data_IF_484955418900
#
_entry.id   IF_484955418900
#
_cell.length_a   1.000
_cell.length_b   1.000
_cell.length_c   1.000
_cell.angle_alpha   90.00
_cell.angle_beta   90.00
_cell.angle_gamma   90.00
#
_symmetry.space_group_name_H-M   'P 1'
#
loop_
_entity.id
_entity.type
_entity.pdbx_description
1 polymer ?
#
# COMPACT_ATOMS: atom_id res chain seq x y z
N UNK A 1 4.24 -1.82 -11.01
CA UNK A 1 3.97 -0.31 -11.39
C UNK A 1 2.59 -0.57 -11.31
N UNK A 2 1.69 -1.09 -12.78
CA UNK A 2 0.32 -1.25 -13.16
C UNK A 2 -0.51 -1.63 -11.82
N UNK A 3 -0.42 -3.03 -11.42
CA UNK A 3 -1.26 -3.27 -10.29
C UNK A 3 -0.75 -2.52 -9.05
N UNK A 4 0.15 -1.57 -8.53
CA UNK A 4 -0.22 -0.65 -7.89
C UNK A 4 -0.89 0.47 -7.83
N UNK A 5 -1.31 0.66 -9.26
CA UNK A 5 -1.88 1.71 -9.22
C UNK A 5 -3.04 1.26 -9.51
N UNK A 6 -3.70 0.07 -9.85
CA UNK A 6 -5.10 -0.51 -9.29
C UNK A 6 -5.41 -0.80 -8.27
N UNK A 7 -4.71 -0.45 -6.94
CA UNK A 7 -4.81 -0.84 -6.07
C UNK A 7 -5.07 0.74 -5.56
N UNK A 8 -4.17 1.92 -5.63
CA UNK A 8 -4.48 3.48 -5.81
C UNK A 8 -6.12 3.36 -6.47
N UNK A 9 -6.51 2.70 -7.74
CA UNK A 9 -7.80 2.74 -8.11
C UNK A 9 -9.05 2.50 -6.68
N UNK A 10 -8.96 1.34 -6.20
CA UNK A 10 -9.41 0.93 -5.06
C UNK A 10 -9.63 2.31 -4.14
N UNK A 11 -8.29 2.58 -3.37
CA UNK A 11 -8.09 3.67 -2.60
C UNK A 11 -9.12 4.99 -3.17
N UNK A 12 -8.74 5.37 -4.33
CA UNK A 12 -9.43 6.27 -4.59
C UNK A 12 -11.16 6.30 -4.70
N UNK A 13 -11.43 4.79 -4.93
CA UNK A 13 -13.19 4.67 -4.87
C UNK A 13 -13.53 4.59 -3.63
N UNK A 14 -12.49 4.46 -2.08
CA UNK A 14 -12.84 4.39 -0.69
C UNK A 14 -12.93 5.86 -0.43
N UNK A 15 -12.21 6.65 -1.50
CA UNK A 15 -11.57 7.85 -1.05
C UNK A 15 -12.95 8.59 -1.35
N UNK A 16 -13.41 8.35 -1.92
CA UNK A 16 -14.90 9.17 -3.10
C UNK A 16 -16.17 8.45 -1.89
N UNK A 17 -16.05 7.46 -1.46
CA UNK A 17 -17.46 7.02 -0.74
C UNK A 17 -17.24 7.80 0.73
N UNK A 18 -16.02 7.77 1.45
CA UNK A 18 -15.77 8.39 2.88
C UNK A 18 -16.24 9.85 2.73
N UNK A 19 -16.87 10.64 1.80
CA UNK A 19 -17.79 11.83 1.91
C UNK A 19 -18.98 11.70 2.23
N UNK A 20 -19.80 10.13 1.86
CA UNK A 20 -20.97 9.96 2.47
C UNK A 20 -21.27 9.40 3.73
N UNK A 21 -22.42 10.25 4.39
CA UNK A 21 -23.20 9.87 5.36
C UNK A 21 -24.25 9.40 5.63
N UNK A 22 -24.77 8.25 6.12
CA UNK A 22 -23.53 7.78 6.98
C UNK A 22 -22.38 6.43 5.91
N UNK A 23 -21.14 6.43 6.07
CA UNK A 23 -20.34 5.52 5.17
C UNK A 23 -20.91 4.56 4.65
N UNK A 24 -20.50 4.07 3.38
CA UNK A 24 -20.97 2.92 2.70
C UNK A 24 -20.73 1.31 3.58
N UNK A 25 -19.78 1.20 4.13
CA UNK A 25 -19.54 0.43 4.97
C UNK A 25 -20.01 -0.21 6.23
N UNK A 26 -20.66 1.12 6.72
CA UNK A 26 -20.96 0.98 8.00
C UNK A 26 -22.08 -0.25 8.17
N UNK A 27 -23.01 -0.08 7.22
CA UNK A 27 -24.18 -0.88 7.58
C UNK A 27 -24.43 -1.86 6.47
N UNK A 28 -25.39 -2.97 6.60
CA UNK A 28 -25.58 -3.80 5.88
C UNK A 28 -26.36 -3.52 4.81
N UNK A 29 -26.62 -3.92 3.63
CA UNK A 29 -27.58 -3.67 2.70
C UNK A 29 -28.73 -4.37 2.97
N UNK A 30 -29.84 -4.58 2.26
CA UNK A 30 -30.62 -5.42 1.80
C UNK A 30 -30.45 -6.65 0.59
N UNK A 31 -29.37 -6.38 -0.14
CA UNK A 31 -28.85 -7.11 -0.96
C UNK A 31 -28.05 -8.74 -0.21
N UNK A 32 -27.61 -8.43 1.14
CA UNK A 32 -25.98 -8.84 1.36
C UNK A 32 -27.37 -9.78 2.65
N UNK A 33 -26.93 -11.29 2.47
CA UNK A 33 -27.47 -12.18 3.23
C UNK A 33 -27.25 -11.66 4.32
N UNK A 34 -28.66 -12.97 5.43
CA UNK A 34 -28.87 -12.54 6.75
C UNK A 34 -27.46 -13.11 7.95
N UNK A 35 -26.06 -12.97 6.73
CA UNK A 35 -24.85 -12.94 7.89
C UNK A 35 -24.57 -12.25 8.06
N UNK A 36 -24.69 -11.00 7.66
CA UNK A 36 -24.01 -9.61 7.64
C UNK A 36 -23.79 -9.01 9.01
N UNK A 37 -22.83 -8.44 9.22
CA UNK A 37 -22.75 -8.15 10.72
C UNK A 37 -22.66 -6.64 10.23
N UNK A 38 -23.48 -5.54 10.91
CA UNK A 38 -23.54 -3.78 10.91
C UNK A 38 -21.75 -3.60 11.71
N UNK A 39 -21.05 -3.41 10.98
CA UNK A 39 -19.83 -2.56 11.63
C UNK A 39 -19.96 -1.43 12.42
N UNK A 40 -21.31 -0.39 12.06
CA UNK A 40 -21.22 0.41 12.77
C UNK A 40 -21.84 0.20 14.79
N UNK A 41 -22.29 -1.02 14.42
CA UNK A 41 -23.21 -1.29 15.80
C UNK A 41 -21.85 -2.37 16.76
N UNK A 42 -21.71 -1.96 17.65
CA UNK A 42 -20.72 -2.83 18.52
C UNK A 42 -21.73 -3.97 19.07
N UNK A 43 -21.96 -4.99 18.33
CA UNK A 43 -22.72 -5.97 18.62
C UNK A 43 -21.76 -7.34 18.88
N UNK A 44 -21.53 -8.07 19.86
CA UNK A 44 -21.02 -9.23 20.82
C UNK A 44 -21.42 -9.90 19.82
N UNK A 45 -20.10 -10.78 19.67
CA UNK A 45 -19.76 -12.15 18.80
C UNK A 45 -19.87 -12.84 19.45
N UNK A 46 -20.84 -13.29 20.01
CA UNK A 46 -21.71 -14.59 20.85
C UNK A 46 -20.94 -15.82 19.85
N UNK A 47 -20.14 -16.76 20.22
CA UNK A 47 -19.50 -18.11 20.07
C UNK A 47 -21.07 -18.76 20.17
N UNK A 48 -22.25 -19.02 18.80
CA UNK A 48 -23.06 -19.77 19.31
C UNK A 48 -24.13 -19.80 17.97
N UNK A 49 -23.52 -19.16 16.90
CA UNK A 49 -23.96 -19.96 15.98
C UNK A 49 -23.44 -20.23 14.76
N UNK A 50 -23.75 -21.85 14.33
CA UNK A 50 -22.61 -22.37 13.11
C UNK A 50 -22.57 -21.76 11.87
N UNK A 51 -22.93 -20.44 11.61
CA UNK A 51 -22.86 -19.33 10.30
C UNK A 51 -21.51 -18.33 10.76
N UNK A 52 -20.84 -18.67 9.63
CA UNK A 52 -19.47 -17.71 9.96
C UNK A 52 -20.10 -16.02 9.37
N UNK A 53 -20.52 -15.57 10.54
CA UNK A 53 -20.79 -13.86 10.21
C UNK A 53 -19.74 -13.11 9.83
N UNK A 54 -20.03 -12.24 9.10
CA UNK A 54 -18.67 -11.76 8.35
C UNK A 54 -19.56 -10.40 8.16
N UNK A 55 -18.08 -9.27 8.66
CA UNK A 55 -18.54 -7.84 8.79
C UNK A 55 -19.40 -6.95 7.16
N UNK A 56 -19.73 -5.87 7.16
CA UNK A 56 -20.28 -5.04 6.29
C UNK A 56 -19.34 -4.50 5.67
N UNK A 57 -18.12 -4.14 5.88
CA UNK A 57 -16.97 -3.68 5.03
C UNK A 57 -16.26 -4.80 4.76
N UNK A 58 -16.25 -6.32 4.82
CA UNK A 58 -15.60 -7.10 3.91
C UNK A 58 -16.72 -7.41 2.99
N UNK A 59 -17.86 -7.90 3.36
CA UNK A 59 -19.01 -7.44 1.77
C UNK A 59 -19.03 -6.27 1.33
N UNK A 60 -18.45 -5.25 1.67
CA UNK A 60 -18.64 -3.90 0.57
C UNK A 60 -17.43 -4.04 0.05
N UNK A 61 -16.07 -4.40 0.76
CA UNK A 61 -14.66 -4.85 -0.02
C UNK A 61 -15.09 -6.01 -1.35
N UNK A 62 -15.46 -7.47 -1.07
CA UNK A 62 -15.44 -8.13 -2.30
C UNK A 62 -16.54 -7.87 -3.14
N UNK A 63 -17.89 -7.33 -2.12
CA UNK A 63 -19.01 -7.42 -3.50
C UNK A 63 -19.30 -6.21 -3.93
N UNK A 64 -19.30 -5.12 -3.61
CA UNK A 64 -19.57 -3.85 -4.34
C UNK A 64 -18.53 -3.47 -4.51
N UNK A 65 -17.17 -3.22 -4.04
CA UNK A 65 -16.13 -2.43 -5.01
C UNK A 65 -15.39 -3.46 -5.94
N UNK A 66 -14.45 -4.88 -5.36
CA UNK A 66 -14.11 -5.86 -6.48
C UNK A 66 -15.15 -6.16 -7.36
N UNK A 67 -16.00 -6.94 -6.89
CA UNK A 67 -17.26 -7.62 -7.43
C UNK A 67 -16.24 -9.04 -7.59
N UNK A 68 -15.61 -9.40 -6.55
CA UNK A 68 -14.22 -9.86 -6.90
C UNK A 68 -15.28 -11.89 -7.19
N UNK A 69 -14.82 -12.75 -7.85
CA UNK A 69 -15.19 -13.81 -8.69
C UNK A 69 -14.95 -15.25 -7.53
N UNK A 70 -16.11 -15.85 -7.39
CA UNK A 70 -15.71 -16.93 -6.71
C UNK A 70 -14.59 -17.89 -7.19
N UNK A 71 -14.81 -18.22 -8.03
CA UNK A 71 -13.59 -19.11 -8.88
C UNK A 71 -12.78 -18.10 -10.40
N UNK A 72 -11.78 -18.41 -11.00
CA UNK A 72 -11.35 -18.19 -11.95
C UNK A 72 -11.33 -18.96 -13.26
N UNK A 73 -12.31 -19.90 -12.80
CA UNK A 73 -12.20 -20.83 -13.69
C UNK A 73 -12.95 -20.81 -15.09
N UNK A 74 -14.17 -19.67 -14.68
CA UNK A 74 -14.84 -19.16 -15.66
C UNK A 74 -14.08 -18.39 -16.52
N UNK A 75 -13.04 -17.54 -16.25
CA UNK A 75 -12.23 -16.37 -16.49
C UNK A 75 -12.57 -15.10 -15.54
N UNK A 76 -11.32 -14.06 -16.01
CA UNK A 76 -11.54 -12.65 -15.27
C UNK A 76 -12.52 -12.22 -15.17
N UNK A 77 -13.49 -12.55 -16.26
CA UNK A 77 -14.80 -11.41 -16.31
C UNK A 77 -14.65 -10.13 -16.65
N UNK A 78 -15.73 -8.73 -16.91
CA UNK A 78 -15.45 -7.73 -17.84
C UNK A 78 -14.85 -6.66 -16.35
N UNK A 79 -14.21 -5.50 -16.91
CA UNK A 79 -13.62 -4.70 -16.14
C UNK A 79 -14.71 -4.04 -15.65
N UNK A 80 -14.96 -3.53 -14.35
CA UNK A 80 -15.68 -2.84 -13.97
C UNK A 80 -15.61 -0.64 -13.86
N UNK A 81 -16.53 -0.54 -15.04
CA UNK A 81 -16.24 0.90 -15.34
C UNK A 81 -16.26 1.79 -14.20
N UNK A 82 -16.79 1.88 -12.56
CA UNK A 82 -16.29 3.03 -11.76
C UNK A 82 -14.93 2.62 -11.42
N UNK A 83 -14.48 1.27 -10.92
CA UNK A 83 -13.20 1.07 -10.95
C UNK A 83 -12.12 1.40 -12.11
N UNK A 84 -12.47 1.28 -13.11
CA UNK A 84 -11.97 2.25 -14.43
C UNK A 84 -11.35 3.52 -14.16
N UNK A 85 -12.76 4.11 -14.26
CA UNK A 85 -12.85 5.31 -13.94
C UNK A 85 -12.01 5.85 -12.87
N UNK A 86 -11.83 4.99 -11.66
CA UNK A 86 -11.01 5.42 -10.25
C UNK A 86 -9.62 5.23 -10.68
N UNK A 87 -9.05 4.26 -11.50
CA UNK A 87 -7.57 3.77 -12.33
C UNK A 87 -7.04 5.43 -13.09
N UNK A 88 -8.09 5.29 -13.94
CA UNK A 88 -7.61 6.73 -14.34
C UNK A 88 -7.40 8.47 -13.76
N UNK A 89 -7.60 8.06 -12.58
CA UNK A 89 -7.13 9.09 -11.53
C UNK A 89 -5.82 9.01 -10.87
N UNK A 90 -5.48 8.24 -10.53
CA UNK A 90 -3.49 7.81 -10.31
C UNK A 90 -2.84 7.94 -11.32
N UNK A 91 -3.50 7.23 -12.53
CA UNK A 91 -2.42 7.67 -13.82
C UNK A 91 -2.66 9.20 -14.26
N UNK A 92 -3.28 9.73 -13.70
CA UNK A 92 -3.51 11.21 -14.23
C UNK A 92 -2.51 12.20 -13.56
N UNK A 93 -2.76 11.78 -12.10
CA UNK A 93 -1.58 12.48 -11.53
C UNK A 93 0.16 11.99 -11.34
N UNK A 94 0.38 10.42 -12.03
CA UNK A 94 1.39 10.18 -12.39
C UNK A 94 2.13 10.96 -13.47
N UNK A 95 1.11 11.09 -14.61
CA UNK A 95 1.44 11.67 -15.98
C UNK A 95 1.82 13.29 -15.23
N UNK A 96 0.56 13.82 -14.91
CA UNK A 96 0.97 15.25 -14.24
C UNK A 96 2.60 15.93 -13.15
N UNK A 97 2.78 14.72 -12.66
CA UNK A 97 3.89 15.03 -11.93
C UNK A 97 5.05 14.76 -13.15
N UNK A 98 5.17 13.91 -13.89
CA UNK A 98 5.92 14.12 -15.33
C UNK A 98 6.26 14.40 -16.30
N UNK A 99 5.13 15.67 -15.93
CA UNK A 99 5.25 16.53 -17.32
C UNK A 99 6.74 17.16 -17.80
N UNK A 100 7.10 17.63 -16.51
CA UNK A 100 8.64 18.06 -16.76
C UNK A 100 10.08 17.25 -16.16
N UNK A 101 9.49 16.15 -16.14
CA UNK A 101 10.49 14.90 -15.95
C UNK A 101 11.05 15.01 -14.15
N UNK A 102 11.93 14.70 -14.27
CA UNK A 102 12.70 15.15 -12.37
C UNK A 102 12.49 16.30 -11.66
N UNK A 103 12.41 17.68 -12.22
CA UNK A 103 12.15 18.82 -11.76
C UNK A 103 10.92 19.01 -11.30
N UNK A 104 9.87 18.55 -11.82
CA UNK A 104 8.50 18.58 -11.29
C UNK A 104 8.38 17.52 -10.02
N UNK A 105 8.45 16.00 -10.86
CA UNK A 105 8.42 15.88 -9.48
C UNK A 105 9.22 15.48 -8.17
N UNK A 106 10.40 16.17 -8.38
CA UNK A 106 11.17 17.08 -6.93
C UNK A 106 9.91 17.92 -6.10
N UNK A 107 9.60 18.85 -6.56
CA UNK A 107 8.62 19.66 -6.06
C UNK A 107 7.29 18.84 -5.47
N UNK A 108 6.85 17.81 -6.65
CA UNK A 108 5.79 17.17 -5.71
C UNK A 108 6.15 16.20 -4.56
N UNK A 109 7.07 16.00 -4.80
CA UNK A 109 7.68 14.63 -3.79
C UNK A 109 7.86 15.85 -2.11
N UNK A 110 7.48 17.28 -2.12
CA UNK A 110 7.68 17.56 -0.47
C UNK A 110 6.36 17.18 0.20
N UNK A 111 5.38 17.41 -0.99
CA UNK A 111 3.45 17.22 -0.35
C UNK A 111 3.58 15.95 -0.36
N UNK A 112 4.16 15.18 -1.30
CA UNK A 112 3.83 13.25 -1.02
C UNK A 112 4.75 12.64 0.16
N UNK A 113 5.60 13.38 0.51
CA UNK A 113 6.77 12.79 1.38
C UNK A 113 5.91 13.94 3.01
N UNK A 114 5.59 14.84 3.14
CA UNK A 114 5.14 15.74 4.59
C UNK A 114 3.64 14.93 4.70
N UNK A 115 2.91 15.05 3.54
CA UNK A 115 1.79 15.18 3.79
C UNK A 115 0.28 13.69 4.76
N UNK A 116 1.68 12.44 4.91
CA UNK A 116 1.57 11.47 5.21
C UNK A 116 1.84 11.36 6.91
N UNK A 117 2.73 11.86 7.57
CA UNK A 117 3.59 12.28 8.39
C UNK A 117 2.40 12.98 9.27
N UNK A 118 1.61 13.98 8.63
CA UNK A 118 1.07 15.21 8.99
C UNK A 118 -0.23 13.88 9.39
N UNK A 119 -0.97 13.42 8.91
CA UNK A 119 -1.56 12.41 9.11
C UNK A 119 -2.06 11.37 9.84
N UNK A 120 -0.52 10.73 9.76
CA UNK A 120 0.53 9.92 10.74
C UNK A 120 0.07 10.00 12.41
N UNK A 121 0.21 11.49 12.07
CA UNK A 121 0.28 12.03 13.45
C UNK A 121 -1.53 12.28 14.07
N UNK A 122 -1.91 12.73 13.39
CA UNK A 122 -3.36 12.89 13.61
C UNK A 122 -4.16 11.55 13.60
N UNK A 123 -3.68 10.40 13.22
CA UNK A 123 -4.17 8.58 13.77
C UNK A 123 -3.82 8.41 14.34
N UNK A 124 -2.39 8.88 15.00
CA UNK A 124 -1.72 8.72 16.52
C UNK A 124 -2.49 9.31 17.58
N UNK A 125 -2.50 10.60 17.50
CA UNK A 125 -3.16 11.38 18.54
C UNK A 125 -4.59 10.49 18.62
N UNK A 126 -5.34 10.07 17.69
CA UNK A 126 -6.47 9.27 17.92
C UNK A 126 -6.39 8.18 17.97
N UNK A 127 -5.71 7.44 17.90
CA UNK A 127 -5.37 5.94 18.69
C UNK A 127 -5.03 5.90 20.05
N UNK A 128 -4.30 6.76 20.58
CA UNK A 128 -3.81 6.91 22.06
C UNK A 128 -4.98 7.10 23.00
N UNK A 129 -5.70 8.00 21.94
CA UNK A 129 -7.24 8.09 22.99
C UNK A 129 -8.28 7.61 22.86
N UNK A 130 -8.47 6.05 21.84
CA UNK A 130 -9.26 4.95 21.63
C UNK A 130 -9.34 4.20 23.08
N UNK A 131 -10.32 3.88 24.04
CA UNK A 131 -10.25 2.77 24.51
C UNK A 131 -9.87 1.21 24.43
N UNK A 132 -8.98 0.20 24.76
CA UNK A 132 -8.46 -0.84 23.99
C UNK A 132 -7.13 -0.65 23.60
N UNK A 133 -7.01 0.83 22.38
CA UNK A 133 -5.48 0.96 22.16
C UNK A 133 -4.69 0.31 22.47
N UNK A 134 -4.05 0.66 23.64
CA UNK A 134 -2.66 -0.06 24.39
C UNK A 134 -2.88 -1.35 24.28
N UNK A 135 -4.14 -2.02 24.10
CA UNK A 135 -3.65 -3.64 24.04
C UNK A 135 -2.98 -4.07 23.14
N UNK A 136 -3.84 -3.53 21.78
CA UNK A 136 -2.86 -3.71 20.73
C UNK A 136 -1.36 -3.33 20.07
N UNK A 137 -1.66 -2.10 21.13
CA UNK A 137 0.20 -1.44 20.77
C UNK A 137 0.82 -2.29 21.74
N UNK A 138 0.71 -2.93 22.90
CA UNK A 138 1.47 -4.08 23.42
C UNK A 138 1.36 -5.20 22.98
N UNK A 139 0.26 -5.36 22.24
CA UNK A 139 0.65 -7.02 21.09
C UNK A 139 0.94 -6.40 19.97
N UNK A 140 1.44 -5.98 19.43
CA UNK A 140 2.74 -5.47 18.23
C UNK A 140 3.88 -5.23 18.78
N UNK A 141 4.46 -4.50 20.19
CA UNK A 141 5.38 -4.41 20.42
C UNK A 141 6.23 -5.67 21.27
N UNK A 142 5.31 -6.79 21.77
CA UNK A 142 5.38 -7.37 22.53
C UNK A 142 6.22 -8.89 22.40
N UNK A 143 7.58 -9.19 22.75
CA UNK A 143 8.59 -10.11 22.18
C UNK A 143 8.27 -11.54 22.04
N UNK A 144 8.34 -12.46 20.99
CA UNK A 144 7.78 -13.62 21.42
C UNK A 144 9.88 -14.43 20.77
N UNK A 145 10.21 -14.68 21.77
CA UNK A 145 11.47 -14.85 21.88
C UNK A 145 11.84 -16.56 20.67
N UNK A 146 10.67 -17.51 21.36
CA UNK A 146 10.78 -18.60 21.00
C UNK A 146 10.69 -18.68 19.10
N UNK A 147 9.90 -17.56 18.53
CA UNK A 147 9.67 -17.43 17.20
C UNK A 147 11.10 -16.95 16.07
N UNK A 148 12.32 -16.54 17.05
CA UNK A 148 13.16 -16.03 16.41
C UNK A 148 14.26 -17.26 15.82
N UNK A 149 13.85 -18.47 16.31
CA UNK A 149 14.28 -19.62 16.08
C UNK A 149 14.18 -20.04 14.82
N UNK A 150 12.33 -19.87 14.39
CA UNK A 150 12.34 -19.76 13.05
C UNK A 150 12.61 -19.48 12.03
N UNK A 151 13.37 -20.03 10.96
CA UNK A 151 13.85 -19.78 9.68
C UNK A 151 12.81 -18.43 8.96
N UNK A 152 11.24 -18.87 8.71
CA UNK A 152 10.16 -18.10 8.36
C UNK A 152 10.50 -16.85 9.34
N UNK A 153 11.02 -16.31 10.58
CA UNK A 153 11.04 -14.56 10.46
C UNK A 153 11.87 -14.06 10.20
N UNK A 154 13.10 -14.93 10.26
CA UNK A 154 14.06 -13.91 9.35
C UNK A 154 14.02 -13.99 7.72
N UNK A 155 13.45 -14.50 6.82
CA UNK A 155 12.87 -14.58 5.45
C UNK A 155 12.03 -13.73 5.26
N UNK A 156 11.47 -13.83 6.30
CA UNK A 156 10.03 -12.29 6.36
C UNK A 156 10.95 -10.82 6.76
N UNK A 157 11.59 -11.15 7.36
CA UNK A 157 12.55 -9.77 8.12
C UNK A 157 13.61 -9.55 6.78
N UNK A 158 13.97 -10.15 6.06
CA UNK A 158 14.77 -9.59 5.07
C UNK A 158 13.88 -9.08 4.11
N UNK A 159 12.78 -9.95 3.49
CA UNK A 159 12.24 -9.59 2.35
C UNK A 159 11.24 -8.13 2.71
N UNK A 160 10.87 -8.09 4.13
CA UNK A 160 10.19 -6.44 4.55
C UNK A 160 11.29 -5.94 4.28
N UNK A 161 12.19 -5.59 4.86
CA UNK A 161 13.39 -4.52 4.71
C UNK A 161 14.19 -4.41 2.71
N UNK A 162 14.03 -5.49 2.45
CA UNK A 162 14.20 -5.33 0.82
C UNK A 162 13.23 -4.79 -0.28
N UNK A 163 12.08 -4.94 0.20
CA UNK A 163 10.93 -4.50 -0.49
C UNK A 163 10.93 -3.07 0.01
N UNK A 164 10.93 -2.65 0.97
CA UNK A 164 10.70 -1.35 2.30
C UNK A 164 11.50 -0.02 1.48
N UNK A 165 12.73 -0.84 1.19
CA UNK A 165 13.81 0.26 1.03
C UNK A 165 13.62 -0.15 -0.58
N UNK A 166 13.31 -0.59 -1.43
CA UNK A 166 13.06 -1.08 -2.88
C UNK A 166 14.66 -0.92 -3.70
N UNK A 167 15.07 -1.62 -3.04
CA UNK A 167 16.71 -1.69 -3.47
C UNK A 167 16.68 -2.92 -4.51
N UNK A 168 17.67 -2.53 -5.18
CA UNK A 168 17.93 -3.09 -6.78
C UNK A 168 16.33 -3.01 -8.16
N UNK A 169 15.61 -2.14 -8.27
CA UNK A 169 14.73 -1.81 -8.52
C UNK A 169 14.69 -0.70 -9.69
N UNK A 170 16.22 -0.26 -9.65
CA UNK A 170 16.93 1.01 -10.11
C UNK A 170 16.17 2.30 -10.05
N UNK A 171 15.63 2.49 -9.47
CA UNK A 171 14.83 3.88 -8.02
C UNK A 171 16.04 4.75 -7.43
N UNK A 172 16.49 3.77 -6.88
CA UNK A 172 17.84 4.86 -5.72
C UNK A 172 18.94 5.16 -6.89
N UNK A 173 19.22 4.21 -8.19
CA UNK A 173 20.44 4.48 -8.66
C UNK A 173 19.81 5.88 -9.65
N UNK A 174 18.51 5.84 -9.79
CA UNK A 174 17.70 6.84 -10.83
C UNK A 174 17.82 8.28 -10.12
N UNK A 175 17.57 8.14 -8.75
CA UNK A 175 17.45 9.35 -8.32
C UNK A 175 19.15 10.02 -7.46
N UNK A 176 20.23 8.81 -7.65
CA UNK A 176 21.42 9.20 -7.11
C UNK A 176 22.00 9.78 -8.40
N UNK A 177 21.81 9.13 -9.87
CA UNK A 177 21.88 9.99 -10.57
C UNK A 177 21.40 11.21 -11.32
N UNK A 178 20.89 12.03 -10.77
CA UNK A 178 20.48 13.28 -10.86
C UNK A 178 21.33 14.26 -9.18
N UNK A 179 21.89 13.74 -8.50
CA UNK A 179 22.70 13.87 -7.49
C UNK A 179 23.59 14.68 -7.81
N UNK A 180 24.39 16.02 -7.20
CA UNK A 180 25.60 16.33 -7.31
C UNK A 180 27.00 15.23 -7.38
N UNK A 181 28.24 15.30 -7.55
CA UNK A 181 29.05 14.20 -7.41
C UNK A 181 29.73 14.62 -5.97
N UNK A 182 29.65 15.31 -5.55
CA UNK A 182 31.01 15.76 -4.09
C UNK A 182 29.52 15.27 -3.10
N UNK A 183 28.45 14.69 -3.60
CA UNK A 183 27.15 14.88 -2.47
C UNK A 183 27.66 13.53 -1.83
N UNK A 184 27.46 13.77 0.08
CA UNK A 184 27.88 12.66 0.92
C UNK A 184 26.77 11.68 0.67
N UNK A 185 26.82 10.78 0.26
CA UNK A 185 25.71 9.41 -0.10
C UNK A 185 25.60 9.06 0.82
N UNK A 186 26.46 8.40 1.74
CA UNK A 186 26.62 7.72 2.79
C UNK A 186 25.57 8.46 4.24
N UNK A 187 25.47 9.53 4.35
CA UNK A 187 24.82 10.34 5.37
C UNK A 187 23.21 10.26 4.80
N UNK A 188 23.20 10.62 3.70
CA UNK A 188 21.67 10.40 2.58
C UNK A 188 21.38 8.93 2.88
N UNK A 189 21.85 7.77 2.65
CA UNK A 189 21.49 6.50 2.69
C UNK A 189 20.92 6.17 4.43
N UNK A 190 21.90 5.82 5.06
CA UNK A 190 21.82 6.16 6.86
C UNK A 190 20.37 6.86 7.01
N UNK A 191 20.51 8.25 6.79
CA UNK A 191 19.11 8.57 7.05
C UNK A 191 17.80 8.20 6.56
N UNK A 192 18.12 8.00 5.61
CA UNK A 192 16.61 7.07 4.55
C UNK A 192 16.24 5.40 5.57
N UNK A 193 17.54 4.88 5.67
CA UNK A 193 17.44 3.49 6.66
C UNK A 193 16.69 3.71 7.25
N UNK A 194 17.06 4.86 8.10
CA UNK A 194 16.04 5.13 9.52
C UNK A 194 15.27 5.41 9.54
N UNK A 195 15.17 6.39 8.66
CA UNK A 195 13.53 6.79 8.43
C UNK A 195 12.27 6.09 7.99
N UNK A 196 12.85 5.25 7.37
CA UNK A 196 12.16 3.78 6.31
C UNK A 196 11.75 2.78 7.86
N UNK A 197 12.38 2.71 8.42
CA UNK A 197 12.38 1.49 9.59
C UNK A 197 11.81 2.61 10.71
N UNK A 198 11.99 3.66 11.44
CA UNK A 198 11.46 4.37 12.15
C UNK A 198 9.77 4.47 11.82
N UNK A 199 9.69 4.93 10.45
CA UNK A 199 8.10 5.22 9.93
C UNK A 199 7.30 4.08 9.86
N UNK A 200 8.08 2.72 9.51
CA UNK A 200 7.75 1.53 9.61
C UNK A 200 6.53 1.04 10.94
N UNK A 201 7.69 1.31 12.38
CA UNK A 201 7.21 0.75 13.67
C UNK A 201 6.14 1.71 13.51
N UNK A 202 6.40 3.56 13.68
CA UNK A 202 5.21 4.12 13.57
C UNK A 202 4.12 3.80 13.34
N UNK A 203 4.19 3.63 11.79
CA UNK A 203 2.85 3.10 11.14
C UNK A 203 2.24 1.88 11.87
N UNK A 204 3.01 0.80 12.06
CA UNK A 204 2.55 -0.43 12.81
C UNK A 204 1.76 0.02 14.65
N UNK A 205 2.63 0.96 15.02
CA UNK A 205 1.49 1.70 16.71
C UNK A 205 0.35 1.62 16.04
N UNK A 206 0.50 2.58 14.76
CA UNK A 206 -0.89 3.24 14.83
C UNK A 206 -1.78 2.21 14.55
N UNK A 207 -1.57 1.61 13.47
CA UNK A 207 -2.46 0.18 13.05
C UNK A 207 -2.49 -0.65 13.97
N UNK A 208 -2.08 -1.00 15.25
CA UNK A 208 -2.55 -1.83 15.92
C UNK A 208 -3.12 -1.47 16.91
N UNK A 209 -2.64 -0.06 17.50
CA UNK A 209 -3.87 0.96 18.18
C UNK A 209 -5.28 1.16 17.71
N UNK A 210 -5.06 1.13 16.43
CA UNK A 210 -6.70 1.21 16.36
C UNK A 210 -7.27 -0.19 15.97
N UNK A 211 -6.44 -0.79 15.72
CA UNK A 211 -7.28 -2.47 15.71
C UNK A 211 -7.27 -3.30 16.96
N UNK A 212 -6.64 -2.99 18.69
CA UNK A 212 -6.73 -3.35 19.43
C UNK A 212 -8.37 -2.13 20.17
N UNK A 213 -8.66 -1.31 19.43
CA UNK A 213 -9.91 -0.92 19.95
C UNK A 213 -11.04 -1.33 19.13
N UNK A 214 -10.78 -1.82 17.93
CA UNK A 214 -12.23 -2.82 17.08
C UNK A 214 -11.90 -4.39 17.76
N UNK A 215 -10.83 -4.75 18.44
CA UNK A 215 -10.75 -5.93 19.59
C UNK A 215 -11.50 -5.56 20.59
N UNK A 216 -11.33 -4.73 21.42
CA UNK A 216 -12.42 -4.48 22.45
C UNK A 216 -13.30 -4.11 22.16
N UNK A 217 -14.21 -3.11 21.79
CA UNK A 217 -15.14 -3.09 21.20
C UNK A 217 -16.35 -4.23 20.53
N UNK A 218 -15.34 -5.04 19.59
CA UNK A 218 -15.86 -6.54 19.14
C UNK A 218 -16.00 -7.45 20.07
N UNK A 219 -15.01 -7.43 21.65
CA UNK A 219 -15.31 -8.27 22.66
C UNK A 219 -14.69 -9.63 21.96
N UNK A 220 -13.42 -9.54 21.02
CA UNK A 220 -12.83 -10.36 20.53
C UNK A 220 -11.38 -10.54 21.09
N UNK A 221 -10.75 -11.50 22.14
CA UNK A 221 -10.29 -11.68 23.11
C UNK A 221 -8.85 -11.92 21.88
N UNK A 222 -9.06 -12.19 20.63
CA UNK A 222 -7.54 -12.80 20.07
C UNK A 222 -7.71 -11.33 18.71
N UNK A 223 -6.51 -10.88 18.78
CA UNK A 223 -6.52 -9.73 17.54
C UNK A 223 -6.18 -10.32 16.47
N UNK A 224 -5.49 -11.79 16.27
CA UNK A 224 -5.22 -11.97 15.26
C UNK A 224 -6.49 -12.60 14.45
N UNK A 225 -7.77 -13.05 14.63
CA UNK A 225 -8.88 -13.06 14.43
C UNK A 225 -9.56 -11.95 13.62
N UNK A 226 -9.01 -10.59 14.14
CA UNK A 226 -10.06 -9.48 13.84
C UNK A 226 -9.05 -8.69 12.54
N UNK A 227 -7.63 -9.28 12.26
CA UNK A 227 -6.78 -8.69 11.42
C UNK A 227 -7.05 -9.94 9.60
N UNK A 228 -7.17 -8.82 9.14
CA UNK A 228 -7.00 -9.46 7.43
C UNK A 228 -5.59 -9.30 7.20
N UNK A 229 -4.87 -10.37 6.52
CA UNK A 229 -3.48 -9.83 6.09
C UNK A 229 -3.66 -9.26 4.50
N UNK A 230 -2.40 -8.95 4.12
CA UNK A 230 -2.44 -7.95 2.55
C UNK A 230 -3.29 -6.55 2.52
N UNK A 231 -4.26 -6.90 1.59
CA UNK A 231 -4.91 -5.35 0.94
C UNK A 231 -6.14 -5.62 1.88
N UNK A 232 -6.47 -6.66 2.82
CA UNK A 232 -7.42 -6.95 3.90
C UNK A 232 -7.73 -6.05 4.57
N UNK A 233 -6.50 -5.78 5.43
CA UNK A 233 -5.61 -4.99 6.29
C UNK A 233 -6.31 -3.73 5.93
N UNK A 234 -6.53 -3.01 4.91
CA UNK A 234 -6.35 -1.46 4.29
C UNK A 234 -8.18 -1.13 3.90
N UNK A 235 -8.56 -2.46 3.57
CA UNK A 235 -10.12 -2.24 2.85
C UNK A 235 -10.92 -2.47 3.53
N UNK A 236 -10.52 -4.09 4.77
CA UNK A 236 -11.59 -4.40 4.99
C UNK A 236 -11.57 -3.95 6.64
N UNK A 237 -10.27 -4.25 7.62
CA UNK A 237 -10.33 -4.12 8.98
C UNK A 237 -10.22 -2.94 9.19
N UNK A 238 -9.38 -1.76 8.47
CA UNK A 238 -9.11 -0.19 8.73
C UNK A 238 -11.03 0.23 8.62
N UNK A 239 -11.69 0.19 7.83
CA UNK A 239 -13.13 0.75 7.69
C UNK A 239 -13.79 0.19 8.79
N UNK A 240 -13.65 -0.86 9.03
CA UNK A 240 -14.48 -1.43 10.38
C UNK A 240 -14.20 -1.04 11.16
N UNK A 241 -12.97 -0.77 11.46
CA UNK A 241 -12.69 0.05 12.79
C UNK A 241 -12.77 1.78 13.17
N UNK A 242 -13.11 2.28 11.72
CA UNK A 242 -13.09 3.44 11.82
C UNK A 242 -15.11 3.47 11.97
N UNK A 243 -15.87 2.83 11.13
CA UNK A 243 -17.26 2.92 11.09
C UNK A 243 -17.31 2.82 12.60
N UNK A 244 -16.40 2.19 13.94
CA UNK A 244 -17.01 2.14 15.08
C UNK A 244 -16.89 3.15 15.48
N UNK A 245 -16.07 3.81 15.11
CA UNK A 245 -15.48 5.46 15.63
C UNK A 245 -16.91 6.85 16.29
N UNK A 246 -17.11 6.40 17.53
CA UNK A 246 -18.36 7.52 18.03
C UNK A 246 -18.20 9.27 17.03
N UNK A 247 -16.59 9.52 17.66
CA UNK A 247 -16.32 11.27 16.88
C UNK A 247 -15.90 10.79 15.51
N UNK A 248 -16.74 11.62 15.02
CA UNK A 248 -16.35 12.11 13.11
C UNK A 248 -15.90 10.72 12.11
N UNK A 249 -16.32 9.43 12.09
CA UNK A 249 -15.62 8.91 11.18
C UNK A 249 -15.27 9.30 9.91
N UNK A 250 -16.08 9.95 9.29
CA UNK A 250 -15.89 10.19 8.16
C UNK A 250 -14.33 11.04 7.91
N UNK A 251 -13.96 11.88 9.13
CA UNK A 251 -12.87 13.09 8.35
C UNK A 251 -12.03 11.80 8.60
N UNK A 252 -11.74 10.92 9.86
CA UNK A 252 -11.03 10.21 9.63
C UNK A 252 -10.62 8.58 8.35
N UNK A 253 -11.79 7.97 8.11
CA UNK A 253 -11.79 8.22 6.66
C UNK A 253 -11.25 8.28 5.16
N UNK A 254 -11.41 9.80 5.38
CA UNK A 254 -11.14 10.47 4.54
C UNK A 254 -9.23 10.70 4.76
N UNK A 255 -9.07 11.19 5.92
CA UNK A 255 -7.65 11.00 6.14
C UNK A 255 -6.59 10.17 5.80
N UNK A 256 -7.53 8.43 6.12
CA UNK A 256 -7.06 7.31 6.11
C UNK A 256 -6.13 6.90 4.74
N UNK A 257 -7.76 7.41 3.78
CA UNK A 257 -7.61 7.27 2.50
C UNK A 257 -6.85 7.99 1.96
N UNK A 258 -6.62 8.92 1.50
CA UNK A 258 -5.86 10.08 1.68
C UNK A 258 -4.42 10.19 1.19
N UNK A 259 -4.02 9.74 2.51
CA UNK A 259 -2.45 9.23 2.97
C UNK A 259 -2.70 8.04 2.38
N UNK A 260 -3.14 7.31 2.32
CA UNK A 260 -2.75 5.98 1.60
C UNK A 260 -2.83 6.33 0.02
N UNK A 261 -3.31 7.23 -0.42
CA UNK A 261 -3.20 7.60 -2.34
C UNK A 261 -2.03 8.14 -2.37
N UNK A 262 -1.48 9.04 -1.50
CA UNK A 262 -0.44 9.99 -1.31
C UNK A 262 0.71 9.17 -1.33
N UNK A 263 0.57 8.21 -0.44
CA UNK A 263 2.06 6.93 -0.21
C UNK A 263 1.87 6.79 -1.21
N UNK A 264 0.91 5.64 -1.91
CA UNK A 264 0.94 4.65 -3.06
C UNK A 264 1.51 5.91 -4.59
N UNK A 265 0.93 6.86 -4.69
CA UNK A 265 1.23 8.25 -5.66
C UNK A 265 2.73 8.30 -5.17
N UNK A 266 3.37 8.52 -4.37
CA UNK A 266 4.90 8.77 -4.19
C UNK A 266 5.67 7.76 -4.78
N UNK A 267 5.37 6.37 -4.18
CA UNK A 267 5.99 5.21 -5.12
C UNK A 267 5.98 5.54 -6.74
N UNK A 268 4.73 5.07 -6.52
CA UNK A 268 4.57 5.22 -8.05
C UNK A 268 5.31 6.03 -9.25
N UNK A 269 5.44 7.43 -8.96
CA UNK A 269 6.21 8.28 -9.04
C UNK A 269 7.47 8.02 -9.51
N UNK A 270 8.20 7.60 -8.23
CA UNK A 270 9.34 7.15 -8.44
C UNK A 270 9.85 5.95 -9.43
N UNK A 271 8.81 5.04 -9.30
CA UNK A 271 9.33 4.05 -10.46
C UNK A 271 8.58 4.39 -11.88
N UNK A 272 7.98 5.50 -12.30
CA UNK A 272 7.51 5.97 -13.39
C UNK A 272 8.72 7.24 -13.88
N UNK A 273 9.31 7.33 -12.90
CA UNK A 273 10.68 7.96 -13.21
C UNK A 273 12.13 7.56 -13.38
N UNK A 274 12.14 6.43 -13.17
CA UNK A 274 13.21 5.68 -13.31
C UNK A 274 12.86 5.16 -14.54
N UNK A 275 11.67 4.50 -15.25
CA UNK A 275 11.37 4.19 -16.15
C UNK A 275 11.56 5.50 -17.62
N UNK A 276 10.90 6.75 -16.97
CA UNK A 276 11.02 8.30 -17.80
C UNK A 276 12.97 8.31 -18.35
N UNK A 277 13.02 8.35 -17.29
CA UNK A 277 14.76 8.22 -17.19
C UNK A 277 15.35 7.17 -18.29
N UNK A 278 15.42 6.04 -18.25
CA UNK A 278 16.03 5.27 -19.03
C UNK A 278 15.54 5.45 -20.47
N UNK A 279 14.14 5.61 -20.73
CA UNK A 279 14.07 5.75 -21.57
C UNK A 279 14.94 6.95 -22.57
N UNK A 280 14.82 8.00 -21.57
CA UNK A 280 15.41 9.42 -22.11
C UNK A 280 16.81 9.36 -22.37
N UNK A 281 17.68 8.66 -21.36
CA UNK A 281 18.82 8.67 -21.55
C UNK A 281 19.50 8.00 -23.03
N UNK A 282 18.42 6.98 -23.27
CA UNK A 282 18.55 6.23 -24.43
C UNK A 282 17.91 6.51 -25.94
N UNK A 283 17.16 7.75 -25.91
CA UNK A 283 16.43 8.58 -26.42
C UNK A 283 16.30 9.90 -26.52
N UNK A 284 17.17 10.71 -26.27
CA UNK A 284 17.54 12.03 -25.39
C UNK A 284 16.49 12.67 -26.05
N UNK A 285 16.24 13.07 -27.26
CA UNK A 285 15.07 13.67 -28.17
C UNK A 285 13.93 13.49 -27.38
N UNK A 286 13.54 12.54 -26.88
CA UNK A 286 12.02 13.01 -26.67
C UNK A 286 11.45 13.02 -25.12
N UNK A 287 10.40 14.60 -25.38
CA UNK A 287 10.29 16.01 -24.72
C UNK A 287 9.48 14.74 -23.60
N UNK A 288 9.71 14.95 -22.37
CA UNK A 288 9.49 14.20 -21.09
C UNK A 288 7.52 14.51 -20.65
N UNK A 289 7.19 15.01 -21.80
CA UNK A 289 5.43 14.83 -21.91
C UNK A 289 5.49 14.05 -22.85
N UNK A 290 5.73 13.58 -23.63
CA UNK A 290 5.54 12.47 -24.56
C UNK A 290 5.95 11.22 -24.02
N UNK A 291 6.71 11.37 -23.22
CA UNK A 291 7.51 9.77 -22.46
C UNK A 291 5.89 9.72 -21.14
N UNK A 292 5.85 10.70 -20.52
CA UNK A 292 4.99 10.47 -19.62
C UNK A 292 3.53 9.96 -20.24
N UNK A 293 3.17 10.82 -20.75
CA UNK A 293 1.73 10.70 -21.63
C UNK A 293 1.55 8.80 -21.92
N UNK A 294 2.97 8.60 -22.90
CA UNK A 294 3.28 6.98 -22.95
C UNK A 294 2.89 5.71 -22.01
N UNK A 295 3.82 6.30 -21.03
CA UNK A 295 3.54 5.39 -19.60
C UNK A 295 2.13 5.38 -19.03
N UNK A 296 1.86 6.64 -18.92
CA UNK A 296 0.47 6.76 -18.20
C UNK A 296 -0.77 5.82 -19.21
N UNK A 297 -0.38 5.66 -20.38
CA UNK A 297 -1.55 5.31 -21.62
C UNK A 297 -1.24 3.52 -20.84
N UNK A 298 0.30 3.33 -21.73
CA UNK A 298 0.59 1.82 -21.56
C UNK A 298 0.25 1.35 -20.04
N UNK A 299 0.58 2.20 -18.83
CA UNK A 299 0.24 1.76 -17.44
C UNK A 299 -1.43 1.64 -17.30
N UNK A 300 -2.24 2.24 -17.86
CA UNK A 300 -3.85 2.59 -17.83
C UNK A 300 -4.22 1.33 -18.51
N UNK A 301 -3.89 1.33 -19.77
CA UNK A 301 -4.48 0.01 -20.61
C UNK A 301 -4.20 -1.64 -19.53
N UNK A 302 -3.00 -1.66 -19.53
CA UNK A 302 -2.56 -2.87 -18.36
C UNK A 302 -2.98 -2.84 -17.11
N UNK A 303 -3.27 -1.44 -16.83
CA UNK A 303 -4.05 -1.79 -15.27
C UNK A 303 -5.56 -2.13 -15.91
N UNK A 304 -6.25 -1.93 -16.70
CA UNK A 304 -7.69 -2.41 -16.52
C UNK A 304 -7.70 -3.57 -16.64
N UNK A 305 -6.69 -4.55 -16.81
CA UNK A 305 -6.83 -5.97 -16.16
C UNK A 305 -7.07 -6.39 -14.79
N UNK A 306 -6.51 -5.08 -13.69
CA UNK A 306 -6.50 -5.85 -12.76
C UNK A 306 -8.41 -5.10 -12.20
N UNK A 307 -8.79 -4.49 -12.65
CA UNK A 307 -9.66 -3.98 -12.53
C UNK A 307 -11.40 -4.88 -12.79
N UNK A 308 -11.41 -5.85 -13.11
CA UNK A 308 -12.05 -7.14 -13.51
C UNK A 308 -12.38 -7.63 -11.85
N UNK A 309 -13.57 -9.16 -12.54
CA UNK A 309 -13.58 -9.68 -10.94
C UNK A 309 -12.87 -10.91 -10.69
N UNK A 310 -12.04 -10.96 -11.74
CA UNK A 310 -10.50 -11.96 -11.09
C UNK A 310 -9.53 -11.54 -11.28
N UNK A 311 -9.46 -9.90 -11.18
CA UNK A 311 -8.60 -9.04 -10.90
C UNK A 311 -7.29 -9.13 -9.76
N UNK A 312 -8.41 -9.77 -8.71
CA UNK A 312 -7.69 -10.33 -7.44
C UNK A 312 -6.61 -11.26 -7.34
N UNK A 313 -6.75 -12.18 -7.90
CA UNK A 313 -6.00 -13.14 -8.20
C UNK A 313 -4.38 -13.06 -9.28
N UNK A 314 -5.22 -12.06 -9.96
CA UNK A 314 -3.97 -12.27 -11.04
C UNK A 314 -3.23 -11.02 -10.31
N UNK A 315 -3.55 -9.99 -9.48
CA UNK A 315 -2.48 -9.24 -8.65
C UNK A 315 -2.09 -9.91 -7.79
N UNK A 316 -2.48 -11.57 -7.20
CA UNK A 316 -1.56 -11.55 -6.17
C UNK A 316 -0.45 -12.81 -6.75
N UNK A 317 -0.90 -13.43 -8.21
CA UNK A 317 -0.29 -13.90 -8.70
C UNK A 317 0.92 -13.23 -8.96
N UNK A 318 0.80 -11.94 -9.75
CA UNK A 318 2.06 -11.05 -10.46
C UNK A 318 2.92 -10.60 -9.31
N UNK A 319 2.18 -9.99 -8.16
CA UNK A 319 3.09 -9.77 -7.24
C UNK A 319 3.98 -10.87 -6.39
N UNK A 320 3.88 -11.69 -6.23
CA UNK A 320 4.95 -13.26 -5.88
C UNK A 320 5.63 -13.13 -7.02
N UNK A 321 4.84 -13.88 -8.27
CA UNK A 321 5.72 -14.76 -8.77
C UNK A 321 6.14 -13.62 -10.30
N UNK A 322 6.13 -12.35 -10.19
CA UNK A 322 6.40 -11.33 -11.30
C UNK A 322 7.12 -10.12 -10.86
N UNK A 323 6.93 -9.80 -9.73
CA UNK A 323 7.87 -8.39 -8.98
C UNK A 323 8.65 -9.55 -7.64
N UNK A 324 7.82 -9.73 -6.66
CA UNK A 324 8.73 -10.42 -6.00
C UNK A 324 9.60 -11.41 -5.88
N UNK A 325 9.44 -12.17 -6.54
CA UNK A 325 10.48 -13.35 -7.37
C UNK A 325 11.72 -12.99 -8.14
N UNK A 326 11.21 -12.16 -9.25
CA UNK A 326 11.97 -11.49 -10.61
C UNK A 326 13.23 -10.36 -9.76
N UNK A 327 12.35 -9.38 -8.85
CA UNK A 327 13.22 -8.40 -8.26
C UNK A 327 14.69 -9.17 -7.40
N UNK A 328 14.09 -10.15 -6.50
CA UNK A 328 15.68 -11.16 -6.05
C UNK A 328 16.08 -11.68 -6.63
N UNK A 329 15.97 -12.23 -8.18
CA UNK A 329 17.08 -12.89 -9.10
C UNK A 329 17.68 -11.39 -9.35
N UNK A 330 16.69 -10.74 -9.88
CA UNK A 330 17.82 -9.37 -10.73
C UNK A 330 18.75 -9.01 -9.59
N UNK A 331 18.41 -8.87 -8.19
CA UNK A 331 19.36 -8.24 -7.16
C UNK A 331 20.63 -9.23 -7.10
N UNK A 332 20.52 -10.74 -7.30
CA UNK A 332 21.76 -11.41 -6.89
C UNK A 332 22.36 -10.85 -8.23
N UNK A 333 21.74 -11.20 -9.40
CA UNK A 333 22.59 -10.96 -10.35
C UNK A 333 23.49 -9.06 -10.36
N UNK A 334 22.66 -8.12 -10.15
CA UNK A 334 23.39 -6.73 -9.71
C UNK A 334 24.20 -7.07 -8.74
N UNK A 335 24.06 -7.30 -7.26
CA UNK A 335 25.10 -7.64 -6.55
C UNK A 335 26.49 -8.73 -7.11
N UNK A 336 26.36 -9.97 -8.32
CA UNK A 336 27.35 -10.32 -8.74
C UNK A 336 28.10 -9.43 -9.58
N UNK A 337 27.67 -8.51 -10.33
CA UNK A 337 28.36 -7.83 -11.56
C UNK A 337 28.84 -6.86 -10.27
N UNK A 338 28.06 -6.07 -10.13
CA UNK A 338 29.19 -5.19 -9.16
C UNK A 338 30.46 -5.66 -8.07
N UNK A 339 30.42 -6.90 -7.48
CA UNK A 339 31.44 -7.26 -6.78
C UNK A 339 32.15 -7.90 -7.12
N UNK A 340 31.79 -8.80 -8.09
CA UNK A 340 32.59 -9.57 -8.74
C UNK A 340 33.37 -9.41 -10.35
N UNK A 341 32.27 -9.02 -10.94
CA UNK A 341 32.81 -8.55 -12.18
C UNK A 341 33.39 -7.21 -12.42
N UNK A 342 33.04 -6.37 -11.89
CA UNK A 342 33.18 -5.03 -11.67
C UNK A 342 34.53 -5.12 -10.96
N UNK A 343 34.10 -5.61 -9.89
CA UNK A 343 34.87 -5.88 -8.64
C UNK A 343 35.28 -4.60 -7.47
N UNK A 344 35.45 -5.31 -6.00
CA UNK A 344 34.89 -4.83 -4.87
C UNK A 344 36.11 -3.69 -5.07
N UNK A 345 37.23 -3.52 -5.11
CA UNK A 345 38.60 -3.54 -5.30
C UNK A 345 38.42 -1.66 -5.86
N UNK A 346 37.88 -1.48 -7.36
CA UNK A 346 37.54 -0.34 -8.11
C UNK A 346 36.63 0.25 -7.43
N UNK A 347 35.37 -0.39 -7.26
CA UNK A 347 34.19 -0.01 -6.32
C UNK A 347 34.55 0.67 -5.45
N UNK A 348 35.58 0.73 -4.13
CA UNK A 348 35.82 0.93 -3.05
C UNK A 348 36.85 2.52 -3.48
N UNK A 349 37.23 2.67 -4.80
CA UNK A 349 38.26 3.50 -5.37
C UNK A 349 37.54 4.41 -5.85
N UNK A 350 36.20 4.13 -6.35
CA UNK A 350 35.22 5.36 -6.93
C UNK A 350 34.25 6.08 -5.97
N UNK A 351 34.07 5.62 -4.70
CA UNK A 351 33.76 5.49 -3.57
C UNK A 351 34.23 6.58 -2.99
#
# INVERSE_FOLDING_TARGET
MTYYASLMGVTMRYLVASFGDPLPWSECKDSWNATCIDSRLAVNMVEGDNATKVSSAELYFVNDVLKEADSIDDGIGSPDWRLVLCLLIPWTCICLTLVKGIKSSGKVAYFLAIFPYVVMLVLLIRACTLEGAGAGMLYFIKPQWDRIFEAKVWYAAVTQVFFSLTVCFGNVMMYSSYNRFTNNVNRDVTVVTILDTLTSMLAGLIVFGVIGHLAHVTNSPDLSKVVRGGGGLAFITYPDAIAKFTFWPQFFAVAFFLMLFVLGIGSIVGMATTIMTVIRDRFPHLKPLLVAIGIAIAGFGIGIIYTTPGGQYLLDFLDFYGASFVALVLAVFEIITFSWIYGVGRLCRDI
#
